data_IF_368928721884
#
_entry.id   IF_368928721884
#
_cell.length_a   1.000
_cell.length_b   1.000
_cell.length_c   1.000
_cell.angle_alpha   90.00
_cell.angle_beta   90.00
_cell.angle_gamma   90.00
#
_symmetry.space_group_name_H-M   'P 1'
#
loop_
_entity.id
_entity.type
_entity.pdbx_description
1 polymer ?
#
# COMPACT_ATOMS: atom_id res chain seq x y z
N UNK A 1 -33.09 -15.76 -20.42
CA UNK A 1 -32.70 -15.23 -19.34
C UNK A 1 -31.06 -15.63 -20.39
N UNK A 2 -30.25 -14.34 -20.13
CA UNK A 2 -28.85 -14.48 -20.60
C UNK A 2 -27.81 -14.53 -19.86
N UNK A 3 -27.28 -15.84 -19.54
CA UNK A 3 -25.73 -15.51 -18.59
C UNK A 3 -25.27 -14.93 -19.05
N UNK A 4 -24.82 -14.23 -18.37
CA UNK A 4 -23.53 -13.22 -17.90
C UNK A 4 -22.28 -14.09 -17.73
N UNK A 5 -21.50 -13.98 -18.28
CA UNK A 5 -20.20 -14.94 -18.95
C UNK A 5 -19.38 -14.54 -16.66
N UNK A 6 -18.22 -15.13 -16.90
CA UNK A 6 -18.17 -14.74 -15.33
C UNK A 6 -16.87 -13.85 -16.10
N UNK A 7 -16.47 -12.58 -15.43
CA UNK A 7 -15.79 -12.07 -15.85
C UNK A 7 -14.49 -12.78 -15.44
N UNK A 8 -13.68 -12.91 -16.53
CA UNK A 8 -12.28 -13.13 -16.28
C UNK A 8 -11.66 -12.41 -15.06
N UNK A 9 -11.43 -12.91 -13.78
CA UNK A 9 -10.77 -11.65 -13.07
C UNK A 9 -9.21 -10.76 -13.62
N UNK A 10 -9.18 -9.70 -13.36
CA UNK A 10 -8.24 -8.98 -14.26
C UNK A 10 -7.12 -9.53 -13.59
N UNK A 11 -6.06 -9.95 -13.46
CA UNK A 11 -4.54 -9.93 -13.40
C UNK A 11 -4.38 -9.13 -12.03
N UNK A 12 -4.59 -7.89 -12.28
CA UNK A 12 -4.58 -6.78 -11.13
C UNK A 12 -5.61 -6.31 -10.64
N UNK A 13 -6.83 -7.07 -10.20
CA UNK A 13 -7.60 -6.80 -9.66
C UNK A 13 -7.93 -6.27 -8.25
N UNK A 14 -8.27 -5.11 -7.86
CA UNK A 14 -8.31 -4.29 -6.63
C UNK A 14 -8.50 -5.41 -5.18
N UNK A 15 -7.86 -5.33 -4.11
CA UNK A 15 -8.20 -6.06 -2.98
C UNK A 15 -8.82 -5.79 -2.47
N UNK A 16 -10.23 -6.84 -2.05
CA UNK A 16 -10.99 -6.65 -1.19
C UNK A 16 -11.04 -7.45 0.15
N UNK A 17 -11.13 -6.73 1.17
CA UNK A 17 -11.42 -6.83 2.62
C UNK A 17 -13.11 -7.14 2.91
N UNK A 18 -13.37 -8.42 2.76
CA UNK A 18 -15.13 -8.74 3.73
C UNK A 18 -14.88 -8.63 4.84
N UNK A 19 -13.92 -9.13 5.60
CA UNK A 19 -14.28 -8.97 7.14
C UNK A 19 -13.58 -7.89 7.76
N UNK A 20 -14.14 -7.92 9.17
CA UNK A 20 -13.20 -6.72 10.18
C UNK A 20 -11.94 -7.15 10.86
N UNK A 21 -12.20 -8.52 10.96
CA UNK A 21 -11.14 -9.47 11.44
C UNK A 21 -9.77 -9.26 10.48
N UNK A 22 -9.97 -9.43 9.26
CA UNK A 22 -8.68 -9.03 7.96
C UNK A 22 -8.43 -7.76 7.93
N UNK A 23 -9.22 -6.82 8.40
CA UNK A 23 -8.71 -5.07 8.69
C UNK A 23 -8.10 -4.94 9.82
N UNK A 24 -8.50 -5.58 11.08
CA UNK A 24 -7.57 -5.32 12.18
C UNK A 24 -6.41 -6.05 12.09
N UNK A 25 -6.07 -7.17 11.52
CA UNK A 25 -4.99 -7.73 11.28
C UNK A 25 -3.90 -7.46 10.85
N UNK A 26 -4.41 -6.35 9.57
CA UNK A 26 -3.93 -5.80 8.22
C UNK A 26 -3.07 -4.27 9.16
N UNK A 27 -4.04 -3.71 9.87
CA UNK A 27 -3.72 -2.51 10.73
C UNK A 27 -2.88 -2.80 11.67
N UNK A 28 -2.82 -3.86 12.59
CA UNK A 28 -2.05 -4.24 13.52
C UNK A 28 -0.82 -4.64 12.71
N UNK A 29 -0.42 -4.97 11.71
CA UNK A 29 1.04 -5.27 11.22
C UNK A 29 1.65 -4.08 10.13
N UNK A 30 0.52 -2.91 9.96
CA UNK A 30 1.28 -1.79 10.00
C UNK A 30 1.45 -1.42 11.20
N UNK A 31 1.07 -1.27 12.29
CA UNK A 31 1.44 -0.82 13.24
C UNK A 31 3.28 -1.52 13.52
N UNK A 32 3.13 -2.98 13.71
CA UNK A 32 4.11 -3.46 13.54
C UNK A 32 5.21 -3.03 12.76
N UNK A 33 4.90 -2.49 11.64
CA UNK A 33 5.97 -2.44 10.22
C UNK A 33 6.89 -0.92 10.78
N UNK A 34 5.98 -0.20 10.98
CA UNK A 34 6.17 1.12 11.56
C UNK A 34 7.26 1.17 12.63
N UNK A 35 6.82 0.51 13.64
CA UNK A 35 7.75 0.16 14.70
C UNK A 35 9.20 -0.41 14.32
N UNK A 36 9.08 -1.83 13.76
CA UNK A 36 10.12 -2.33 13.08
C UNK A 36 11.52 -1.45 12.34
N UNK A 37 10.55 -0.29 11.32
CA UNK A 37 11.33 0.54 10.56
C UNK A 37 11.53 1.75 11.40
N UNK A 38 11.26 2.39 12.06
CA UNK A 38 12.03 3.14 13.33
C UNK A 38 12.84 2.91 14.04
N UNK A 39 12.78 1.89 14.58
CA UNK A 39 13.97 0.76 15.30
C UNK A 39 15.07 0.55 14.33
N UNK A 40 14.99 -0.02 12.61
CA UNK A 40 16.14 0.00 11.84
C UNK A 40 16.64 1.14 11.47
N UNK A 41 15.88 2.60 11.32
CA UNK A 41 16.05 3.59 10.96
C UNK A 41 17.18 4.38 11.94
N UNK A 42 17.18 3.86 13.04
CA UNK A 42 17.85 4.55 14.38
C UNK A 42 16.70 6.08 14.88
N UNK A 43 15.55 5.40 14.30
CA UNK A 43 14.74 7.30 15.01
C UNK A 43 14.40 7.39 16.12
N UNK A 44 14.77 8.21 16.76
CA UNK A 44 14.47 8.59 18.17
C UNK A 44 13.05 8.25 19.06
N UNK A 45 11.87 8.54 17.92
CA UNK A 45 10.52 8.64 18.40
C UNK A 45 10.11 7.09 19.21
N UNK A 46 9.41 7.08 20.26
CA UNK A 46 9.45 6.39 21.03
C UNK A 46 8.16 5.47 20.68
N UNK A 47 7.87 4.39 20.44
CA UNK A 47 6.67 3.61 20.08
C UNK A 47 5.41 4.30 20.63
N UNK A 48 4.37 4.49 20.04
CA UNK A 48 3.46 5.16 20.80
C UNK A 48 2.75 3.85 21.65
N UNK A 49 1.92 4.43 23.09
CA UNK A 49 1.58 3.65 24.43
C UNK A 49 0.15 4.60 24.58
N UNK A 50 -0.68 3.69 25.29
CA UNK A 50 -1.64 3.87 25.31
C UNK A 50 -2.62 4.51 24.44
N UNK A 51 -3.50 6.05 25.00
CA UNK A 51 -4.07 6.96 24.01
C UNK A 51 -4.00 6.82 22.87
N UNK A 52 -2.63 7.51 22.59
CA UNK A 52 -1.98 7.76 21.49
C UNK A 52 -1.55 6.82 20.12
N UNK A 53 -1.10 5.02 20.96
CA UNK A 53 -1.27 4.17 19.76
C UNK A 53 -2.57 3.88 19.33
N UNK A 54 -3.69 3.84 20.47
CA UNK A 54 -4.96 3.83 19.79
C UNK A 54 -5.69 4.34 18.73
N UNK A 55 -5.31 5.74 18.96
CA UNK A 55 -5.41 6.85 17.94
C UNK A 55 -4.69 6.63 16.66
N UNK A 56 -3.32 6.24 16.78
CA UNK A 56 -2.76 5.91 15.50
C UNK A 56 -3.27 4.42 14.84
N UNK A 57 -3.82 3.37 15.51
CA UNK A 57 -4.46 2.34 15.31
C UNK A 57 -5.47 2.58 14.20
N UNK A 58 -6.57 3.50 14.94
CA UNK A 58 -7.83 3.81 14.34
C UNK A 58 -7.80 4.51 12.98
N UNK A 59 -6.35 5.63 12.75
CA UNK A 59 -6.34 6.59 12.04
C UNK A 59 -6.05 4.77 10.49
N UNK A 60 -4.98 4.44 11.01
CA UNK A 60 -4.72 3.13 10.27
C UNK A 60 -6.04 2.28 9.69
N UNK A 61 -6.93 2.05 10.37
CA UNK A 61 -8.11 1.23 10.06
C UNK A 61 -8.97 1.91 9.09
N UNK A 62 -8.75 3.50 9.74
CA UNK A 62 -9.68 4.20 8.48
C UNK A 62 -9.16 4.50 7.09
N UNK A 63 -7.67 4.88 6.93
CA UNK A 63 -7.26 4.43 5.70
C UNK A 63 -7.67 2.92 4.77
N UNK A 64 -7.22 2.16 6.05
CA UNK A 64 -7.49 0.58 5.29
C UNK A 64 -8.67 0.35 4.73
N UNK A 65 -9.77 0.62 5.54
CA UNK A 65 -10.53 0.66 4.87
C UNK A 65 -11.61 1.26 4.10
N UNK A 66 -10.40 2.93 3.82
CA UNK A 66 -10.99 3.25 3.24
C UNK A 66 -10.48 2.85 1.23
N UNK A 67 -9.05 2.00 1.22
CA UNK A 67 -8.37 1.08 0.10
C UNK A 67 -9.28 0.21 -0.12
N UNK A 68 -9.36 -0.73 0.75
CA UNK A 68 -9.78 -2.07 0.69
C UNK A 68 -11.44 -2.81 1.44
N UNK A 69 -11.88 -2.19 1.58
CA UNK A 69 -13.62 -2.56 2.30
C UNK A 69 -14.35 -1.94 1.27
N UNK A 70 -15.95 -2.67 1.52
CA UNK A 70 -16.99 -1.84 0.44
C UNK A 70 -17.13 -0.41 0.94
N UNK A 71 -17.56 0.48 0.66
CA UNK A 71 -17.80 1.77 1.35
C UNK A 71 -18.97 2.03 0.50
N UNK A 72 -20.41 2.19 1.57
CA UNK A 72 -21.86 3.06 0.82
C UNK A 72 -22.20 2.36 -0.48
N UNK A 73 -21.49 1.06 -0.80
CA UNK A 73 -22.12 0.07 -1.71
C UNK A 73 -21.44 -0.34 -2.59
N UNK A 74 -20.09 0.39 -2.89
CA UNK A 74 -19.18 0.49 -3.50
C UNK A 74 -17.94 -0.40 -3.21
N UNK A 75 -17.63 -1.46 -4.39
CA UNK A 75 -16.54 -2.03 -3.70
C UNK A 75 -15.08 -1.68 -4.44
N UNK A 76 -14.32 -2.13 -3.87
CA UNK A 76 -12.73 -1.03 -4.03
C UNK A 76 -12.72 -1.56 -6.16
N UNK A 77 -13.46 -2.72 -6.21
CA UNK A 77 -13.18 -2.52 -7.93
C UNK A 77 -13.96 -1.80 -8.52
N UNK A 78 -14.98 -1.24 -7.48
CA UNK A 78 -15.61 -0.23 -8.50
C UNK A 78 -14.96 1.48 -8.12
N UNK A 79 -14.05 1.65 -7.42
CA UNK A 79 -13.81 2.73 -6.82
C UNK A 79 -11.99 2.97 -8.05
N UNK A 80 -11.52 1.69 -7.87
CA UNK A 80 -9.75 1.68 -8.62
C UNK A 80 -9.87 1.15 -9.67
N UNK A 81 -8.68 1.39 -10.69
CA UNK A 81 -8.72 1.01 -11.42
C UNK A 81 -7.98 -0.37 -11.83
N UNK A 82 -7.45 -0.44 -10.72
CA UNK A 82 -6.86 -1.86 -10.48
C UNK A 82 -5.78 -1.72 -8.88
N UNK A 83 -5.23 -2.81 -8.60
CA UNK A 83 -4.51 -2.85 -7.37
C UNK A 83 -3.17 -1.50 -7.37
N UNK A 84 -2.78 -1.06 -8.63
CA UNK A 84 -1.62 0.06 -8.17
C UNK A 84 -2.59 1.14 -7.93
N UNK A 85 -3.25 1.57 -8.70
CA UNK A 85 -4.41 2.50 -8.66
C UNK A 85 -4.75 2.61 -6.48
N UNK A 86 -5.06 1.28 -5.90
CA UNK A 86 -5.79 1.20 -4.99
C UNK A 86 -4.46 1.44 -3.81
N UNK A 87 -3.21 0.91 -4.08
CA UNK A 87 -1.88 1.15 -3.42
C UNK A 87 -1.80 2.55 -3.13
N UNK A 88 -1.31 3.07 -4.49
CA UNK A 88 -1.40 4.59 -4.16
C UNK A 88 -2.30 5.37 -3.76
N UNK A 89 -3.63 4.81 -3.63
CA UNK A 89 -4.48 5.61 -3.19
C UNK A 89 -4.00 5.48 -1.46
N UNK A 90 -3.91 4.06 -1.43
CA UNK A 90 -3.75 3.94 0.70
C UNK A 90 -2.60 4.78 0.63
N UNK A 91 -1.44 4.37 -0.09
CA UNK A 91 0.10 5.22 0.63
C UNK A 91 -0.27 6.58 0.27
N UNK A 92 -0.93 7.24 -0.44
CA UNK A 92 -1.21 8.65 0.18
C UNK A 92 -2.04 8.89 0.73
N UNK A 93 -2.83 8.75 1.38
CA UNK A 93 -3.73 8.43 2.85
C UNK A 93 -2.75 8.70 3.49
N UNK A 94 -1.70 7.78 4.06
CA UNK A 94 -1.01 7.06 5.11
C UNK A 94 0.03 7.85 5.38
N UNK A 95 0.32 9.14 3.84
CA UNK A 95 1.10 9.85 4.56
C UNK A 95 0.83 10.92 4.82
N UNK A 96 0.01 11.61 3.63
CA UNK A 96 -0.90 12.89 4.21
C UNK A 96 -1.86 13.57 5.77
N UNK A 97 -1.97 12.04 5.66
CA UNK A 97 -3.14 12.32 7.26
C UNK A 97 -2.07 12.17 8.18
N UNK A 98 -0.68 12.11 8.16
CA UNK A 98 0.23 12.31 9.06
C UNK A 98 -0.37 11.29 10.34
N UNK A 99 -0.54 9.95 9.95
CA UNK A 99 -0.83 9.20 11.14
C UNK A 99 0.19 9.28 12.28
N UNK A 100 1.14 8.84 11.90
CA UNK A 100 2.12 8.54 13.05
C UNK A 100 3.33 10.01 13.13
N UNK A 101 3.83 10.04 14.00
CA UNK A 101 4.66 11.48 14.57
C UNK A 101 5.97 11.30 13.63
N UNK A 102 6.47 10.31 12.41
CA UNK A 102 7.86 10.02 11.95
C UNK A 102 7.78 8.78 11.74
N UNK A 103 8.47 8.89 10.34
CA UNK A 103 8.27 7.67 9.53
C UNK A 103 7.42 7.30 8.85
N UNK A 104 6.39 8.15 8.32
CA UNK A 104 4.72 8.33 7.32
C UNK A 104 5.01 7.86 6.36
N UNK A 105 6.28 8.19 5.70
CA UNK A 105 6.81 8.17 4.38
C UNK A 105 7.20 6.78 4.16
N UNK A 106 7.96 6.33 5.27
CA UNK A 106 9.03 5.06 4.73
C UNK A 106 7.67 3.93 5.12
N UNK A 107 6.76 3.99 6.06
CA UNK A 107 5.91 2.82 6.63
C UNK A 107 5.07 2.99 5.15
N UNK A 108 4.19 3.67 4.60
CA UNK A 108 3.75 3.77 3.58
C UNK A 108 4.29 3.14 2.48
N UNK A 109 5.17 3.57 2.00
CA UNK A 109 6.16 3.22 0.98
C UNK A 109 6.26 1.60 0.46
N UNK A 110 6.82 1.36 2.22
CA UNK A 110 7.07 -0.07 2.38
C UNK A 110 5.79 -1.46 2.48
N UNK A 111 5.12 -1.08 3.17
CA UNK A 111 3.44 -0.92 3.03
C UNK A 111 2.74 -1.51 1.52
N UNK A 112 3.01 -0.25 1.20
CA UNK A 112 2.14 -0.23 -0.63
C UNK A 112 2.80 -1.65 -1.49
N UNK A 113 4.59 -1.75 -1.43
CA UNK A 113 5.28 -2.40 -1.91
C UNK A 113 5.19 -3.69 -1.44
N UNK A 114 4.41 -3.73 0.14
CA UNK A 114 4.00 -5.52 0.50
C UNK A 114 2.89 -5.83 -0.06
N UNK A 115 1.84 -4.99 -0.30
CA UNK A 115 0.49 -4.90 -0.51
C UNK A 115 0.66 -5.68 -2.02
N UNK A 116 1.55 -5.05 -3.19
CA UNK A 116 1.74 -5.33 -4.00
C UNK A 116 2.13 -7.01 -4.24
N UNK A 117 3.12 -7.20 -3.19
CA UNK A 117 4.04 -8.35 -3.32
C UNK A 117 2.98 -9.40 -2.52
N UNK A 118 2.33 -9.16 -1.87
CA UNK A 118 1.25 -10.52 -1.40
C UNK A 118 -0.10 -10.25 -2.25
N UNK A 119 -0.05 -9.93 -3.12
CA UNK A 119 -1.40 -9.85 -4.52
C UNK A 119 -0.70 -10.57 -5.71
N UNK A 120 0.82 -11.14 -5.56
CA UNK A 120 1.45 -11.60 -6.57
C UNK A 120 1.88 -10.64 -7.52
N UNK A 121 1.94 -9.29 -7.19
CA UNK A 121 1.85 -8.21 -8.44
C UNK A 121 3.65 -7.75 -7.93
N UNK A 122 4.47 -8.05 -7.37
CA UNK A 122 5.37 -7.52 -7.05
C UNK A 122 6.21 -6.25 -8.24
N UNK A 123 6.68 -5.18 -7.43
CA UNK A 123 7.53 -4.30 -8.61
C UNK A 123 8.49 -4.01 -8.04
N UNK A 124 9.56 -3.59 -8.79
CA UNK A 124 11.00 -3.40 -8.84
C UNK A 124 11.43 -2.08 -9.60
N UNK A 125 11.70 -1.22 -8.75
CA UNK A 125 12.15 0.41 -8.37
C UNK A 125 13.75 0.27 -8.19
N UNK A 126 14.15 1.01 -9.43
CA UNK A 126 15.80 1.43 -9.33
C UNK A 126 15.70 2.07 -7.38
N UNK A 127 16.70 1.13 -6.91
CA UNK A 127 16.97 1.47 -5.71
C UNK A 127 18.96 1.98 -5.71
N UNK A 128 18.63 3.50 -6.00
CA UNK A 128 20.33 4.23 -6.30
C UNK A 128 20.11 4.84 -4.90
N UNK A 129 21.85 4.60 -4.20
CA UNK A 129 22.12 5.56 -3.08
C UNK A 129 21.79 6.97 -3.59
N UNK A 130 22.25 7.79 -4.50
CA UNK A 130 21.53 9.22 -4.94
C UNK A 130 20.21 9.40 -4.81
N UNK A 131 19.78 10.10 -3.80
CA UNK A 131 18.11 10.17 -3.93
C UNK A 131 17.37 10.92 -4.76
N UNK A 132 17.77 11.83 -5.91
CA UNK A 132 17.56 12.02 -7.20
C UNK A 132 16.99 11.40 -8.09
N UNK A 133 18.24 9.51 -8.04
CA UNK A 133 18.31 8.73 -8.61
C UNK A 133 17.59 7.49 -8.49
N UNK A 134 17.00 7.19 -6.50
CA UNK A 134 16.24 6.66 -6.47
C UNK A 134 14.78 6.77 -6.36
N UNK A 135 14.81 5.72 -7.16
CA UNK A 135 12.76 5.88 -8.05
C UNK A 135 12.19 5.65 -6.87
N UNK A 136 12.68 4.69 -5.29
CA UNK A 136 11.56 4.65 -4.67
C UNK A 136 11.74 5.98 -4.07
N UNK A 137 12.50 6.82 -3.30
CA UNK A 137 12.78 7.58 -3.20
C UNK A 137 11.86 9.26 -3.50
N UNK A 138 11.98 8.74 -4.86
CA UNK A 138 11.27 10.18 -5.74
C UNK A 138 9.80 9.88 -5.75
N UNK A 139 9.17 8.57 -5.95
CA UNK A 139 8.39 8.10 -5.95
C UNK A 139 7.15 8.72 -4.55
N UNK A 140 7.83 8.14 -3.66
CA UNK A 140 6.87 8.60 -2.17
C UNK A 140 7.12 10.23 -2.29
N UNK A 141 8.03 11.08 -2.63
CA UNK A 141 8.49 12.04 -2.35
C UNK A 141 7.27 12.98 -3.61
N UNK A 142 6.86 12.77 -4.55
CA UNK A 142 6.20 12.70 -5.80
C UNK A 142 4.86 13.10 -4.99
N UNK A 143 4.66 11.72 -4.40
CA UNK A 143 3.02 11.06 -3.51
C UNK A 143 2.78 12.36 -2.54
N UNK A 144 3.96 12.67 -1.84
CA UNK A 144 3.30 14.15 -0.36
C UNK A 144 3.48 15.23 -0.96
N UNK A 145 4.34 15.42 -2.09
CA UNK A 145 4.40 17.11 -2.57
C UNK A 145 3.38 17.02 -3.77
N UNK A 146 2.45 16.08 -4.52
CA UNK A 146 1.44 16.38 -5.75
C UNK A 146 2.59 16.61 -6.65
N UNK A 147 3.39 16.33 -6.70
CA UNK A 147 4.19 16.77 -8.12
C UNK A 147 3.76 16.24 -9.15
N UNK A 148 2.96 14.63 -8.97
CA UNK A 148 2.97 14.05 -9.80
C UNK A 148 1.57 13.23 -9.40
N UNK A 149 0.73 13.13 -10.11
CA UNK A 149 -0.56 12.66 -9.97
C UNK A 149 -1.12 11.09 -9.54
N UNK A 150 -2.03 10.44 -8.48
CA UNK A 150 -1.44 9.83 -8.29
C UNK A 150 -1.86 8.44 -9.40
N UNK A 151 -3.22 8.82 -10.75
CA UNK A 151 -2.64 7.94 -12.21
C UNK A 151 -1.41 8.06 -12.51
N UNK A 152 -0.41 8.87 -11.93
CA UNK A 152 0.88 8.57 -13.22
C UNK A 152 1.70 8.01 -12.35
N UNK A 153 1.58 7.78 -10.91
CA UNK A 153 2.47 7.37 -9.74
C UNK A 153 1.68 5.84 -9.61
N UNK A 154 0.63 5.54 -9.87
CA UNK A 154 -0.31 4.03 -10.29
C UNK A 154 0.98 3.48 -11.33
N UNK A 155 0.64 4.31 -12.67
CA UNK A 155 0.89 4.02 -14.01
C UNK A 155 2.62 3.58 -13.14
N UNK A 156 3.42 4.64 -13.07
CA UNK A 156 5.05 3.65 -12.61
C UNK A 156 5.16 2.29 -12.08
N UNK A 157 4.49 1.88 -10.81
CA UNK A 157 4.41 0.82 -10.21
C UNK A 157 3.67 -0.17 -11.25
N UNK A 158 2.62 -0.06 -12.30
CA UNK A 158 2.38 -0.69 -13.62
C UNK A 158 3.51 -0.97 -13.70
N UNK A 159 4.03 -0.44 -14.77
CA UNK A 159 4.96 -0.51 -15.78
C UNK A 159 6.37 -1.39 -15.08
N UNK A 160 6.79 -1.21 -13.95
CA UNK A 160 7.43 -1.83 -13.16
C UNK A 160 7.11 -2.97 -12.01
N UNK A 161 5.92 -3.36 -13.07
CA UNK A 161 5.49 -5.00 -12.17
C UNK A 161 6.76 -6.00 -12.94
N UNK A 162 7.13 -6.83 -12.01
CA UNK A 162 7.96 -8.04 -12.69
C UNK A 162 7.06 -9.51 -12.50
N UNK A 163 6.81 -10.19 -13.34
CA UNK A 163 6.64 -11.46 -13.24
C UNK A 163 7.66 -12.14 -12.99
N UNK A 164 7.53 -13.22 -11.65
CA UNK A 164 8.22 -14.10 -11.02
C UNK A 164 7.71 -15.22 -12.13
N UNK A 165 8.70 -15.42 -12.77
CA UNK A 165 8.64 -17.11 -13.66
C UNK A 165 9.01 -18.13 -12.56
N UNK A 166 7.92 -19.07 -12.27
CA UNK A 166 8.72 -19.89 -11.15
C UNK A 166 9.44 -20.48 -12.03
N UNK A 167 10.82 -20.82 -11.87
CA UNK A 167 12.00 -21.53 -12.58
C UNK A 167 11.47 -22.93 -11.96
N UNK A 168 10.44 -23.94 -12.90
CA UNK A 168 9.95 -25.21 -12.54
C UNK A 168 11.54 -25.82 -12.16
N UNK A 169 11.77 -26.83 -11.17
CA UNK A 169 12.54 -27.28 -11.00
C UNK A 169 13.04 -28.59 -11.78
N UNK A 170 14.10 -28.30 -12.19
CA UNK A 170 14.76 -29.68 -13.39
C UNK A 170 14.34 -30.79 -12.23
N UNK A 171 13.34 -31.76 -13.01
CA UNK A 171 13.47 -32.93 -12.29
C UNK A 171 14.42 -34.25 -12.58
#
# INVERSE_FOLDING_TARGET
MTAVAPRRAHPFAPLVLDDTGSLEAMAEAVMRLHSTLMKVGRCYTTDATGDRAALELGRVESVLAGAFCTIFGQSPADRFADIFDQVTYMAEHMVKDHIFEDGNKRTSLVFALSVLRFASTPVVLSDSPEPKDNQYYVWIQDLVSGNRSRADLAEELRRNYVVYHDCASPV
#
